data_IF_951239549437
#
_entry.id   IF_951239549437
#
_cell.length_a   1.000
_cell.length_b   1.000
_cell.length_c   1.000
_cell.angle_alpha   90.00
_cell.angle_beta   90.00
_cell.angle_gamma   90.00
#
_symmetry.space_group_name_H-M   'P 1'
#
loop_
_entity.id
_entity.type
_entity.pdbx_description
1 polymer ?
#
# COMPACT_ATOMS: atom_id res chain seq x y z
N UNK A 1 2.82 -17.40 -5.03
CA UNK A 1 2.22 -17.69 -3.94
C UNK A 1 2.24 -16.45 -3.39
N UNK A 2 1.62 -14.95 -3.09
CA UNK A 2 2.05 -14.23 -2.55
C UNK A 2 2.30 -14.40 -1.06
N UNK A 3 3.91 -13.49 -0.24
CA UNK A 3 4.21 -13.00 1.23
C UNK A 3 2.88 -12.71 1.29
N UNK A 4 3.06 -12.98 2.91
CA UNK A 4 1.55 -12.75 3.49
C UNK A 4 1.66 -10.61 3.71
N UNK A 5 2.61 -10.23 3.56
CA UNK A 5 2.45 -8.61 3.52
C UNK A 5 2.14 -7.96 1.99
N UNK A 6 2.89 -8.49 0.82
CA UNK A 6 2.03 -8.87 -0.57
C UNK A 6 0.53 -8.86 -0.49
N UNK A 7 0.04 -10.03 0.11
CA UNK A 7 -1.08 -10.30 0.17
C UNK A 7 -2.20 -9.23 0.57
N UNK A 8 -1.43 -8.80 1.74
CA UNK A 8 -2.37 -7.87 2.66
C UNK A 8 -2.25 -6.55 1.91
N UNK A 9 -1.09 -6.12 1.32
CA UNK A 9 -1.09 -4.66 0.55
C UNK A 9 -2.11 -4.60 -0.79
N UNK A 10 -1.90 -5.71 -1.38
CA UNK A 10 -2.76 -6.52 -2.31
C UNK A 10 -4.49 -6.23 -1.96
N UNK A 11 -4.95 -6.70 -1.11
CA UNK A 11 -6.36 -6.63 -0.51
C UNK A 11 -6.57 -4.83 -0.01
N UNK A 12 -5.66 -4.31 0.27
CA UNK A 12 -5.25 -3.02 0.73
C UNK A 12 -5.26 -2.15 -0.54
N UNK A 13 -4.93 -2.28 -1.39
CA UNK A 13 -5.19 -2.08 -3.18
C UNK A 13 -6.53 -2.40 -3.18
N UNK A 14 -7.24 -3.02 -3.43
CA UNK A 14 -8.41 -3.40 -3.64
C UNK A 14 -9.84 -2.49 -3.12
N UNK A 15 -9.44 -2.35 -1.30
CA UNK A 15 -10.46 -1.83 -0.82
C UNK A 15 -9.79 -0.14 -1.35
N UNK A 16 -8.36 0.33 -1.54
CA UNK A 16 -8.56 1.69 -2.20
C UNK A 16 -9.15 2.28 -3.42
N UNK A 17 -9.29 1.27 -4.11
CA UNK A 17 -9.97 1.23 -5.78
C UNK A 17 -11.76 0.94 -5.93
N UNK A 18 -12.30 0.28 -4.69
CA UNK A 18 -13.47 -0.23 -4.81
C UNK A 18 -14.23 0.58 -3.32
N UNK A 19 -15.64 0.80 -3.82
CA UNK A 19 -17.17 1.34 -3.04
C UNK A 19 -17.30 0.30 -2.43
N UNK A 20 -17.64 -1.12 -2.82
CA UNK A 20 -18.29 -2.26 -2.70
C UNK A 20 -16.98 -3.21 -2.43
N UNK A 21 -16.82 -4.17 -1.48
CA UNK A 21 -15.81 -4.86 -2.03
C UNK A 21 -15.82 -6.70 -0.93
N UNK A 22 -16.45 -7.55 -2.25
CA UNK A 22 -16.64 -8.83 -1.48
C UNK A 22 -15.59 -9.44 -1.68
N UNK A 23 -16.05 -10.49 -0.91
CA UNK A 23 -14.64 -10.90 -0.78
C UNK A 23 -14.81 -12.37 -1.74
N UNK A 24 -15.35 -12.68 -2.24
CA UNK A 24 -15.48 -13.43 -3.55
C UNK A 24 -14.90 -12.51 -4.80
N UNK A 25 -14.63 -11.07 -4.64
CA UNK A 25 -13.65 -10.13 -5.58
C UNK A 25 -12.59 -10.51 -5.29
N UNK A 26 -12.28 -10.39 -3.57
CA UNK A 26 -11.13 -10.40 -3.05
C UNK A 26 -9.91 -11.91 -3.35
N UNK A 27 -11.03 -12.83 -3.58
CA UNK A 27 -10.42 -14.28 -3.98
C UNK A 27 -10.29 -14.48 -5.14
N UNK A 28 -11.27 -13.93 -6.08
CA UNK A 28 -10.72 -13.58 -7.54
C UNK A 28 -9.57 -13.22 -8.12
N UNK A 29 -9.12 -12.08 -7.32
CA UNK A 29 -7.78 -11.25 -7.63
C UNK A 29 -6.56 -11.88 -6.75
N UNK A 30 -6.41 -12.30 -5.54
CA UNK A 30 -5.57 -12.95 -4.81
C UNK A 30 -5.68 -14.44 -4.79
N UNK A 31 -6.33 -15.44 -4.98
CA UNK A 31 -6.79 -16.50 -5.19
C UNK A 31 -5.87 -17.46 -3.68
N UNK A 32 -6.53 -16.79 -2.61
CA UNK A 32 -6.26 -17.32 -1.53
C UNK A 32 -7.41 -18.20 -0.58
N UNK A 33 -7.72 -18.58 0.61
CA UNK A 33 -8.81 -18.81 0.74
C UNK A 33 -9.62 -17.93 1.91
N UNK A 34 -11.01 -17.70 1.84
CA UNK A 34 -11.94 -16.94 2.15
C UNK A 34 -11.25 -16.54 3.98
N UNK A 35 -10.80 -17.75 5.05
CA UNK A 35 -10.22 -17.52 6.52
C UNK A 35 -9.21 -16.73 6.30
N UNK A 36 -8.23 -16.81 5.30
CA UNK A 36 -6.94 -16.02 5.20
C UNK A 36 -7.25 -14.11 5.09
N UNK A 37 -8.33 -14.57 3.62
CA UNK A 37 -8.78 -12.83 3.33
C UNK A 37 -9.53 -12.51 4.94
N UNK A 38 -10.11 -12.62 5.27
CA UNK A 38 -10.79 -12.32 6.89
C UNK A 38 -9.86 -11.76 7.83
N UNK A 39 -9.00 -12.73 7.52
CA UNK A 39 -7.72 -12.34 8.88
C UNK A 39 -6.62 -11.21 8.80
N UNK A 40 -6.56 -11.42 7.18
CA UNK A 40 -5.68 -10.09 6.67
C UNK A 40 -6.54 -8.46 6.47
N UNK A 41 -7.91 -8.65 6.36
CA UNK A 41 -8.85 -7.59 6.72
C UNK A 41 -8.65 -7.28 8.07
N UNK A 42 -8.99 -8.57 9.04
CA UNK A 42 -8.89 -7.89 10.20
C UNK A 42 -7.29 -7.21 10.71
N UNK A 43 -6.09 -7.73 10.38
CA UNK A 43 -4.83 -7.28 10.42
C UNK A 43 -4.78 -5.76 9.67
N UNK A 44 -5.46 -5.33 8.68
CA UNK A 44 -5.60 -4.34 7.98
C UNK A 44 -6.42 -3.03 8.79
N UNK A 45 -7.54 -3.61 9.36
CA UNK A 45 -8.53 -2.50 10.34
C UNK A 45 -7.25 -2.66 11.75
N UNK A 46 -6.57 -3.55 12.55
CA UNK A 46 -5.36 -3.26 13.62
C UNK A 46 -4.49 -2.25 13.04
N UNK A 47 -4.18 -2.40 11.51
CA UNK A 47 -3.06 -1.22 11.26
C UNK A 47 -3.60 0.16 10.82
N UNK A 48 -5.23 0.06 11.19
CA UNK A 48 -5.57 1.67 11.31
C UNK A 48 -5.32 1.74 9.32
N UNK A 49 -5.74 0.77 8.43
CA UNK A 49 -5.48 1.09 7.22
C UNK A 49 -6.83 1.14 6.56
N UNK A 50 -7.84 0.53 7.13
CA UNK A 50 -8.77 0.40 6.27
C UNK A 50 -9.89 0.78 7.29
N UNK A 51 -11.20 1.31 7.10
CA UNK A 51 -12.45 1.17 8.30
C UNK A 51 -13.62 0.89 7.54
N UNK A 52 -13.88 -0.26 7.68
CA UNK A 52 -14.87 -0.88 6.53
C UNK A 52 -16.18 -1.82 7.42
N UNK A 53 -17.55 -1.82 6.97
CA UNK A 53 -18.70 -2.53 7.94
C UNK A 53 -18.77 -3.87 7.21
N UNK A 54 -19.76 -5.06 7.57
CA UNK A 54 -19.92 -5.73 5.77
C UNK A 54 -21.80 -5.20 5.91
N UNK A 55 -21.86 -4.64 4.95
CA UNK A 55 -23.18 -4.70 4.39
C UNK A 55 -23.98 -6.05 4.20
N UNK A 56 -25.30 -6.42 4.67
CA UNK A 56 -25.63 -7.55 4.32
C UNK A 56 -26.88 -6.98 2.77
N UNK A 57 -26.98 -5.47 3.15
CA UNK A 57 -27.66 -4.73 1.47
C UNK A 57 -26.88 -5.34 0.37
N UNK A 58 -25.40 -4.43 0.33
CA UNK A 58 -24.53 -4.50 -1.38
C UNK A 58 -23.55 -5.75 -0.99
N UNK A 59 -24.10 -6.97 0.01
CA UNK A 59 -23.31 -8.52 0.20
C UNK A 59 -21.93 -8.08 0.15
N UNK A 60 -21.33 -7.08 0.37
CA UNK A 60 -19.81 -6.67 0.50
C UNK A 60 -19.09 -5.79 1.89
N UNK A 61 -18.05 -5.42 1.72
CA UNK A 61 -17.91 -4.74 2.73
C UNK A 61 -17.89 -2.92 2.09
N UNK A 62 -18.40 -2.49 2.67
CA UNK A 62 -18.54 -1.29 2.26
C UNK A 62 -17.40 -0.22 3.52
N UNK A 63 -16.87 1.08 3.33
CA UNK A 63 -16.34 2.14 3.83
C UNK A 63 -17.53 2.63 4.64
N UNK A 64 -16.84 2.58 6.11
CA UNK A 64 -18.10 3.41 6.98
C UNK A 64 -17.68 5.16 6.93
N UNK A 65 -17.03 5.50 6.18
CA UNK A 65 -16.52 7.29 5.74
C UNK A 65 -16.99 6.86 4.17
N UNK A 66 -18.02 7.35 3.58
CA UNK A 66 -18.14 7.25 2.27
C UNK A 66 -16.99 8.86 1.58
N UNK A 67 -16.10 9.36 2.38
CA UNK A 67 -15.40 10.56 1.54
C UNK A 67 -14.33 9.85 1.67
N UNK A 68 -13.75 9.07 2.71
CA UNK A 68 -12.79 9.48 2.76
C UNK A 68 -12.10 7.71 2.66
N UNK A 69 -12.07 6.72 1.80
CA UNK A 69 -11.42 5.41 1.74
C UNK A 69 -10.45 5.32 2.24
N UNK A 70 -10.19 4.24 3.33
CA UNK A 70 -9.17 4.23 3.61
C UNK A 70 -8.87 4.61 4.89
N UNK A 71 -9.29 5.28 5.39
CA UNK A 71 -8.33 6.57 6.23
C UNK A 71 -7.44 5.98 7.36
N UNK A 72 -6.09 6.30 7.32
CA UNK A 72 -5.36 6.26 8.40
C UNK A 72 -5.93 6.51 10.02
N UNK A 73 -6.24 5.32 10.30
CA UNK A 73 -6.79 5.37 12.10
C UNK A 73 -5.29 5.12 12.83
N UNK A 74 -5.65 5.13 14.14
CA UNK A 74 -4.48 4.91 15.17
C UNK A 74 -4.39 3.51 15.03
N UNK A 75 -3.23 2.83 14.58
CA UNK A 75 -3.39 1.47 15.08
C UNK A 75 -3.60 0.68 16.07
N UNK A 76 -4.12 -0.07 16.23
CA UNK A 76 -4.03 -1.11 17.91
C UNK A 76 -2.88 -1.79 18.05
N UNK A 77 -2.02 -1.84 18.61
CA UNK A 77 -0.91 -2.56 19.11
C UNK A 77 -1.54 -3.56 20.13
N UNK A 78 -0.49 -4.61 20.13
CA UNK A 78 -0.59 -5.90 21.04
C UNK A 78 0.71 -6.39 22.09
N UNK A 79 0.54 -6.62 23.11
CA UNK A 79 1.79 -7.23 23.99
C UNK A 79 3.11 -8.01 22.86
N UNK A 80 2.36 -8.62 21.91
CA UNK A 80 3.32 -8.96 20.26
C UNK A 80 4.19 -7.95 19.94
N UNK A 81 5.55 -7.81 20.29
CA UNK A 81 6.19 -7.21 19.36
C UNK A 81 6.69 -7.05 18.19
N UNK A 82 6.44 -9.05 17.30
CA UNK A 82 6.34 -9.08 16.11
C UNK A 82 5.27 -8.54 15.45
N UNK A 83 4.54 -8.89 16.02
CA UNK A 83 3.02 -8.51 15.63
C UNK A 83 3.13 -6.98 15.03
N UNK A 84 3.62 -6.04 15.78
CA UNK A 84 3.75 -5.27 16.21
C UNK A 84 4.25 -4.28 14.85
N UNK A 85 5.74 -5.26 14.82
CA UNK A 85 6.98 -4.59 13.48
C UNK A 85 5.64 -4.97 12.27
N UNK A 86 5.13 -6.16 12.10
CA UNK A 86 4.35 -6.19 10.85
C UNK A 86 3.56 -5.34 11.07
N UNK A 87 2.44 -4.31 11.87
CA UNK A 87 1.66 -3.84 11.58
C UNK A 87 2.01 -2.57 11.33
N UNK A 88 3.27 -1.79 11.97
CA UNK A 88 4.07 -0.46 11.63
C UNK A 88 5.21 -0.77 9.92
N UNK A 89 5.39 -1.91 9.60
CA UNK A 89 5.53 -2.25 7.75
C UNK A 89 4.25 -2.15 7.20
N UNK A 90 3.04 -2.74 7.27
CA UNK A 90 2.03 -2.54 6.76
C UNK A 90 1.75 -1.14 6.33
N UNK A 91 2.00 -0.19 7.49
CA UNK A 91 1.49 1.16 7.66
C UNK A 91 2.30 1.96 7.27
N UNK A 92 3.77 1.60 7.31
CA UNK A 92 4.82 2.34 6.09
C UNK A 92 4.85 2.36 4.74
N UNK A 93 4.58 0.96 3.95
CA UNK A 93 4.22 0.51 2.79
C UNK A 93 2.53 0.66 2.08
N UNK A 94 1.58 0.76 3.11
CA UNK A 94 0.58 1.42 2.80
C UNK A 94 0.45 2.82 2.31
N UNK A 95 1.37 3.75 3.45
CA UNK A 95 1.55 5.03 3.30
C UNK A 95 1.94 5.15 1.76
N UNK A 96 3.71 4.64 1.45
CA UNK A 96 4.19 4.73 -0.06
C UNK A 96 3.38 4.74 -0.78
N UNK A 97 2.12 3.76 -0.89
CA UNK A 97 1.36 3.18 -2.15
C UNK A 97 0.55 4.56 -1.95
N UNK A 98 -0.26 5.52 -1.31
CA UNK A 98 -0.89 6.26 -1.37
C UNK A 98 0.01 7.41 -1.79
N UNK A 99 0.78 7.87 -1.13
CA UNK A 99 1.93 9.09 -1.04
C UNK A 99 2.44 9.47 -2.13
N UNK A 100 3.16 8.06 -2.91
CA UNK A 100 4.46 8.26 -3.80
C UNK A 100 3.00 7.83 -5.38
N UNK A 101 1.77 7.53 -5.46
CA UNK A 101 0.56 7.61 -6.24
C UNK A 101 0.92 8.37 -7.35
N UNK A 102 0.32 9.55 -7.46
CA UNK A 102 1.16 10.35 -8.39
C UNK A 102 2.48 11.47 -8.26
N UNK A 103 3.35 10.84 -7.82
CA UNK A 103 4.52 11.28 -7.74
C UNK A 103 5.37 11.06 -9.16
N UNK A 104 5.97 12.42 -9.54
CA UNK A 104 6.58 12.05 -10.69
C UNK A 104 8.16 13.10 -10.75
N UNK A 105 9.07 12.03 -10.87
CA UNK A 105 10.03 13.18 -10.51
C UNK A 105 10.88 13.30 -12.26
N UNK A 106 11.76 14.24 -12.50
CA UNK A 106 12.20 15.23 -13.80
C UNK A 106 13.51 14.87 -14.23
N UNK A 107 14.14 14.51 -15.39
CA UNK A 107 15.14 13.88 -15.10
C UNK A 107 16.59 14.81 -14.81
N UNK A 108 17.67 14.65 -14.53
CA UNK A 108 18.55 15.49 -13.96
C UNK A 108 18.89 16.87 -15.33
N UNK A 109 18.81 16.63 -16.23
CA UNK A 109 19.17 17.77 -17.32
C UNK A 109 17.77 18.37 -17.93
N UNK A 110 16.67 18.70 -17.14
CA UNK A 110 15.88 19.19 -16.79
C UNK A 110 16.16 20.28 -15.50
N UNK A 111 16.32 22.01 -15.95
CA UNK A 111 15.89 23.35 -15.07
C UNK A 111 15.85 23.34 -13.47
N UNK A 112 14.23 22.56 -13.16
CA UNK A 112 13.87 22.40 -12.12
C UNK A 112 14.09 20.89 -11.01
N UNK A 113 14.79 20.17 -11.88
CA UNK A 113 15.42 18.96 -11.19
C UNK A 113 16.30 18.76 -10.07
N UNK A 114 17.02 19.71 -9.85
CA UNK A 114 17.63 19.81 -8.84
C UNK A 114 17.00 19.84 -7.47
N UNK A 115 15.95 20.67 -7.24
CA UNK A 115 15.15 21.40 -6.58
C UNK A 115 13.98 20.57 -6.16
N UNK A 116 13.78 19.58 -6.89
CA UNK A 116 12.28 18.52 -6.60
C UNK A 116 12.37 17.72 -5.76
N UNK A 117 11.02 17.29 -4.91
CA UNK A 117 11.37 16.03 -4.31
C UNK A 117 11.32 14.95 -4.81
N UNK A 118 12.35 14.09 -4.36
CA UNK A 118 12.78 13.01 -4.96
C UNK A 118 11.66 11.64 -4.43
N UNK A 119 11.45 10.40 -4.37
CA UNK A 119 11.03 9.18 -3.71
C UNK A 119 11.37 9.19 -2.63
N UNK A 120 13.45 9.25 -3.14
CA UNK A 120 14.01 9.12 -1.89
C UNK A 120 13.83 10.22 -0.94
N UNK A 121 13.68 11.53 -0.90
CA UNK A 121 13.65 12.35 -0.10
C UNK A 121 12.23 12.38 0.68
N UNK A 122 10.98 12.16 0.47
CA UNK A 122 10.17 11.84 0.68
C UNK A 122 10.10 11.10 1.60
N UNK A 123 10.63 9.80 0.80
CA UNK A 123 10.59 8.88 2.00
C UNK A 123 11.40 9.13 2.95
N UNK A 124 12.56 9.51 3.37
CA UNK A 124 13.37 9.99 4.23
C UNK A 124 12.73 10.72 5.02
N UNK A 125 12.11 11.92 4.46
CA UNK A 125 11.34 13.20 5.38
C UNK A 125 9.73 12.23 5.98
N UNK A 126 9.13 11.20 5.49
CA UNK A 126 8.11 10.30 6.67
C UNK A 126 8.50 9.66 7.32
N UNK A 127 9.45 8.85 6.47
CA UNK A 127 10.20 7.84 7.88
C UNK A 127 11.56 8.55 8.23
N UNK A 128 12.04 9.44 9.01
CA UNK A 128 13.61 10.04 9.51
C UNK A 128 14.34 9.05 10.29
N UNK A 129 13.40 7.44 10.58
CA UNK A 129 14.70 7.03 11.71
C UNK A 129 14.57 5.29 11.08
N UNK A 130 13.71 5.50 9.64
CA UNK A 130 14.27 4.69 8.82
C UNK A 130 15.49 4.28 8.06
N UNK A 131 16.22 3.10 7.53
CA UNK A 131 17.70 3.20 7.11
C UNK A 131 17.00 3.07 5.58
N UNK A 132 17.95 3.64 4.89
CA UNK A 132 17.99 3.53 3.45
C UNK A 132 18.10 2.03 2.64
N UNK A 133 18.82 0.73 3.57
CA UNK A 133 18.38 -0.52 3.11
C UNK A 133 17.00 -1.09 3.54
N UNK A 134 16.42 -0.23 4.49
CA UNK A 134 15.04 -0.64 4.35
C UNK A 134 13.81 0.14 3.67
N UNK A 135 14.08 1.31 3.10
CA UNK A 135 13.88 1.81 1.88
C UNK A 135 13.42 1.06 0.13
N UNK A 136 14.63 0.22 0.21
CA UNK A 136 15.27 -0.41 -0.86
C UNK A 136 14.30 -2.22 -0.68
N UNK A 137 14.08 -2.74 0.96
CA UNK A 137 13.59 -3.63 0.79
C UNK A 137 11.73 -3.27 0.64
N UNK A 138 11.64 -2.29 1.08
CA UNK A 138 10.11 -2.00 0.79
C UNK A 138 9.44 -1.60 -0.67
N UNK A 139 10.44 -0.60 -1.28
CA UNK A 139 10.59 -0.75 -2.76
C UNK A 139 10.14 -2.43 -3.10
N UNK A 140 11.26 -3.12 -2.68
CA UNK A 140 11.01 -4.43 -3.67
C UNK A 140 10.18 -5.45 -2.98
N UNK A 141 9.75 -4.97 -1.79
CA UNK A 141 7.99 -5.38 -1.61
C UNK A 141 6.69 -5.18 -1.97
N UNK A 142 6.34 -4.06 -2.36
CA UNK A 142 5.90 -3.54 -3.39
C UNK A 142 5.75 -3.92 -4.73
N UNK A 143 7.20 -3.78 -5.29
CA UNK A 143 7.23 -4.43 -6.38
C UNK A 143 6.68 -6.01 -6.76
N UNK A 144 6.85 -6.90 -5.73
CA UNK A 144 5.98 -8.38 -6.09
C UNK A 144 4.40 -7.65 -6.15
N UNK A 145 3.69 -6.53 -6.03
CA UNK A 145 2.01 -6.36 -6.42
C UNK A 145 2.02 -5.29 -7.17
N UNK A 146 3.05 -4.92 -8.33
CA UNK A 146 2.98 -4.12 -9.24
C UNK A 146 3.15 -2.76 -9.06
N UNK A 147 3.69 -2.58 -7.77
CA UNK A 147 3.75 -0.45 -6.95
C UNK A 147 5.26 -0.64 -7.59
N UNK A 148 5.65 -0.27 -8.41
CA UNK A 148 7.17 0.27 -8.81
C UNK A 148 7.65 1.48 -8.80
N UNK A 149 8.64 1.35 -7.61
CA UNK A 149 9.17 2.58 -7.39
C UNK A 149 11.25 2.15 -7.77
N UNK A 150 11.65 2.78 -9.28
CA UNK A 150 12.90 2.31 -9.66
C UNK A 150 13.46 3.44 -9.77
N UNK A 151 15.10 3.32 -9.73
CA UNK A 151 16.09 4.69 -9.95
C UNK A 151 16.52 4.62 -11.22
N UNK A 152 16.53 5.41 -12.03
CA UNK A 152 17.53 5.33 -13.57
C UNK A 152 18.47 5.68 -13.01
N UNK A 153 19.61 5.38 -13.22
CA UNK A 153 20.93 5.35 -13.11
C UNK A 153 21.48 6.24 -13.94
N UNK A 154 20.93 6.45 -15.47
CA UNK A 154 20.85 6.76 -16.69
C UNK A 154 21.21 8.40 -16.54
N UNK A 155 19.33 8.70 -16.31
CA UNK A 155 18.72 9.93 -16.51
C UNK A 155 18.46 10.58 -14.75
N UNK A 156 19.37 10.17 -13.82
CA UNK A 156 19.10 10.09 -12.34
C UNK A 156 18.09 10.39 -11.67
N UNK A 157 16.64 10.04 -11.57
CA UNK A 157 15.34 9.89 -11.49
C UNK A 157 14.93 8.53 -11.08
N UNK A 158 13.78 8.51 -9.97
CA UNK A 158 13.06 7.36 -9.79
C UNK A 158 11.75 7.41 -10.55
N UNK A 159 11.57 6.63 -11.84
CA UNK A 159 10.08 6.41 -12.10
C UNK A 159 9.34 5.84 -11.07
N UNK A 160 7.97 6.09 -11.19
CA UNK A 160 6.90 5.41 -10.34
C UNK A 160 5.97 4.89 -11.19
N UNK A 161 5.34 3.97 -11.13
CA UNK A 161 5.05 3.32 -12.10
C UNK A 161 3.72 2.55 -10.91
N UNK A 162 2.22 2.55 -10.19
CA UNK A 162 1.27 2.03 -9.55
C UNK A 162 0.46 2.12 -10.52
N UNK A 163 -0.52 0.59 -10.29
CA UNK A 163 -1.76 0.32 -10.28
C UNK A 163 -2.65 1.29 -10.30
N UNK A 164 -3.29 2.00 -11.28
CA UNK A 164 -4.58 3.52 -10.94
C UNK A 164 -5.64 2.64 -10.58
N UNK A 165 -6.20 1.42 -11.01
CA UNK A 165 -7.72 0.50 -10.81
C UNK A 165 -7.33 -0.57 -10.45
N UNK A 166 -8.24 -1.29 -10.47
CA UNK A 166 -8.06 -3.14 -10.79
C UNK A 166 -8.45 -3.36 -11.60
N UNK A 167 -8.37 -2.87 -12.93
CA UNK A 167 -8.10 -3.64 -14.16
C UNK A 167 -6.55 -3.73 -14.53
N UNK A 168 -5.89 -2.77 -13.63
CA UNK A 168 -4.75 -2.16 -14.10
C UNK A 168 -3.49 -3.29 -13.26
N UNK A 169 -4.22 -3.96 -11.90
CA UNK A 169 -3.54 -4.43 -10.86
C UNK A 169 -3.67 -6.38 -11.16
N UNK A 170 -2.30 -6.63 -11.72
CA UNK A 170 -2.74 -8.34 -12.47
C UNK A 170 -1.33 -8.77 -11.55
N UNK A 171 -1.61 -9.51 -10.37
CA UNK A 171 -1.09 -10.69 -9.48
C UNK A 171 -1.60 -12.20 -9.12
#
# INVERSE_FOLDING_TARGET
MLSKTSRQLAIFHIFLCSTVIEVADIKHFIKTSPKTILRDIKELKNAGLIDVKFSRKEKGYIHKDNGNHCPFSVPVFSDNKAKNMHLEKLIRLATIMIGLRYHTEKPYYEDDSENQETCSSWYKNKFPNVSSRTRQRDFEELKKIEYCVEYDLYDKYYLVSFPMGLDDFRI
#
